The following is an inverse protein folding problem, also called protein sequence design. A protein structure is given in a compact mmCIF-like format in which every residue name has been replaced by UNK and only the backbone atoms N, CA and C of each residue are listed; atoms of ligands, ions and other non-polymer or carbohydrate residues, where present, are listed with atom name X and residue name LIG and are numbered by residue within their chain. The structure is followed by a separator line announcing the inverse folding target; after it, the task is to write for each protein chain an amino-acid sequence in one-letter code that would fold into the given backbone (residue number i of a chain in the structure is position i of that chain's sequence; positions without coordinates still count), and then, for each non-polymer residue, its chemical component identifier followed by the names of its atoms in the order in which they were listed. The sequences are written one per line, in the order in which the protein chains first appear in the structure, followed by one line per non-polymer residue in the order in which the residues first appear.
data_IF_509594757749
#
_entry.id   IF_509594757749
#
_cell.length_a   1.000
_cell.length_b   1.000
_cell.length_c   1.000
_cell.angle_alpha   90.00
_cell.angle_beta   90.00
_cell.angle_gamma   90.00
#
_symmetry.space_group_name_H-M   'P 1'
#
loop_
_entity.id
_entity.type
_entity.pdbx_description
1 polymer ?
#
# COMPACT_ATOMS: atom_id res chain seq x y z
N UNK A 1 30.91 21.68 -61.25
CA UNK A 1 31.07 23.18 -61.93
C UNK A 1 29.64 23.32 -62.30
N UNK A 2 29.02 23.78 -61.07
CA UNK A 2 28.06 25.31 -60.64
C UNK A 2 27.19 25.73 -61.62
N UNK A 3 26.09 25.66 -61.45
CA UNK A 3 25.34 26.25 -59.99
C UNK A 3 23.91 26.41 -59.77
N UNK A 4 23.25 26.05 -58.87
CA UNK A 4 22.32 26.31 -57.88
C UNK A 4 21.73 27.93 -58.54
N UNK A 5 20.57 27.67 -58.00
CA UNK A 5 19.59 28.70 -58.26
C UNK A 5 18.49 28.55 -56.63
N UNK A 6 18.44 29.10 -55.47
CA UNK A 6 17.24 29.15 -55.26
C UNK A 6 17.15 30.11 -53.34
N UNK A 7 16.61 31.14 -53.69
CA UNK A 7 15.56 31.66 -53.04
C UNK A 7 15.95 32.19 -51.67
N UNK A 8 16.47 33.39 -51.50
CA UNK A 8 15.86 34.98 -50.83
C UNK A 8 15.72 34.88 -49.11
N UNK A 9 16.37 35.08 -48.02
CA UNK A 9 15.72 36.55 -48.07
C UNK A 9 14.89 35.99 -46.34
N UNK A 10 15.65 37.66 -45.47
CA UNK A 10 15.26 37.76 -44.40
C UNK A 10 15.22 37.00 -43.01
N UNK A 11 15.86 37.50 -41.47
CA UNK A 11 15.96 39.07 -41.12
C UNK A 11 16.42 38.72 -39.71
N UNK A 12 17.50 38.53 -39.07
CA UNK A 12 18.08 38.43 -37.85
C UNK A 12 18.11 39.80 -37.17
N UNK A 13 17.44 39.76 -35.77
CA UNK A 13 17.17 41.01 -34.87
C UNK A 13 17.01 40.14 -33.57
N UNK A 14 18.03 39.75 -33.17
CA UNK A 14 18.20 39.97 -31.49
C UNK A 14 17.74 39.88 -30.19
N UNK A 15 18.51 39.09 -29.32
CA UNK A 15 18.06 39.08 -27.95
C UNK A 15 19.65 38.78 -26.96
N UNK A 16 19.80 39.81 -27.04
CA UNK A 16 20.56 40.29 -26.01
C UNK A 16 21.04 38.89 -25.02
N UNK A 17 22.66 38.43 -24.99
CA UNK A 17 23.21 37.76 -24.13
C UNK A 17 23.71 38.48 -22.36
N UNK A 18 22.58 37.63 -21.37
CA UNK A 18 23.30 37.97 -19.94
C UNK A 18 24.31 36.16 -19.41
N UNK A 19 25.32 37.71 -18.82
CA UNK A 19 25.79 36.38 -17.97
C UNK A 19 25.14 35.86 -17.19
N UNK A 20 25.51 34.05 -16.58
CA UNK A 20 25.04 33.30 -16.12
C UNK A 20 25.50 33.64 -14.17
N UNK A 21 24.84 34.40 -13.50
CA UNK A 21 25.45 34.08 -11.76
C UNK A 21 24.65 32.67 -11.55
N UNK A 22 25.61 32.19 -11.03
CA UNK A 22 25.34 30.73 -10.32
C UNK A 22 25.19 31.23 -8.49
N UNK A 23 23.73 31.50 -8.66
CA UNK A 23 23.37 31.40 -7.47
C UNK A 23 23.48 29.99 -6.42
N UNK A 24 24.07 29.71 -5.61
CA UNK A 24 24.28 28.55 -4.81
C UNK A 24 23.20 28.65 -3.85
N UNK A 25 22.29 28.43 -4.23
CA UNK A 25 20.86 27.66 -3.33
C UNK A 25 21.36 27.05 -2.42
N UNK A 26 21.48 27.05 -1.56
CA UNK A 26 21.79 25.68 0.25
C UNK A 26 20.30 25.71 -0.29
N UNK A 27 19.99 24.42 -0.62
CA UNK A 27 18.96 23.98 0.22
C UNK A 27 19.16 23.37 1.58
N UNK A 28 18.13 24.65 2.11
CA UNK A 28 18.47 23.74 3.63
C UNK A 28 17.20 22.31 3.21
N UNK A 29 17.69 21.09 3.28
CA UNK A 29 17.19 20.38 3.74
C UNK A 29 17.00 19.98 4.95
N UNK A 30 15.67 20.39 5.23
CA UNK A 30 15.21 20.62 6.67
C UNK A 30 15.36 18.27 6.98
N UNK A 31 16.42 17.71 7.37
CA UNK A 31 16.12 16.79 7.64
C UNK A 31 14.92 16.71 7.97
N UNK A 32 13.97 15.74 8.14
CA UNK A 32 13.37 14.74 9.69
C UNK A 32 14.67 14.14 9.74
N UNK A 33 14.90 14.26 11.41
CA UNK A 33 15.63 13.65 11.81
C UNK A 33 15.05 11.92 11.74
N UNK A 34 16.05 11.44 12.02
CA UNK A 34 15.56 9.60 11.75
C UNK A 34 15.56 9.34 13.30
N UNK A 35 13.91 9.04 13.44
CA UNK A 35 13.72 8.71 14.81
C UNK A 35 14.80 7.95 14.71
N UNK A 36 15.27 7.88 16.07
CA UNK A 36 16.22 6.74 16.37
C UNK A 36 15.58 5.77 16.69
N UNK A 37 16.25 4.65 16.45
CA UNK A 37 15.85 3.15 16.24
C UNK A 37 15.45 3.02 17.53
N UNK A 38 14.33 2.32 18.01
CA UNK A 38 13.85 1.98 19.80
C UNK A 38 15.06 0.79 20.09
N UNK A 39 15.94 0.77 21.01
CA UNK A 39 16.68 0.11 21.03
C UNK A 39 16.17 -1.41 21.80
N UNK A 40 15.08 -1.32 22.40
CA UNK A 40 14.53 -2.26 23.31
C UNK A 40 14.06 -3.23 21.89
N UNK A 41 13.31 -2.61 20.94
CA UNK A 41 13.23 -3.26 19.73
C UNK A 41 14.49 -3.94 18.38
N UNK A 42 15.50 -3.33 18.71
CA UNK A 42 16.55 -3.47 18.14
C UNK A 42 17.99 -3.57 18.91
N UNK A 43 18.01 -4.72 19.60
CA UNK A 43 18.80 -5.24 20.66
C UNK A 43 21.04 -5.28 19.09
N UNK A 44 20.49 -5.22 18.16
CA UNK A 44 21.42 -5.59 17.26
C UNK A 44 20.85 -5.01 15.66
N UNK A 45 21.66 -4.57 14.96
CA UNK A 45 21.24 -4.39 13.62
C UNK A 45 20.78 -5.68 12.34
N UNK A 46 21.08 -6.18 12.98
CA UNK A 46 19.59 -7.53 11.97
C UNK A 46 19.05 -8.08 12.75
N UNK A 47 18.27 -7.97 14.29
CA UNK A 47 17.50 -8.13 14.71
C UNK A 47 16.24 -7.05 15.37
N UNK A 48 14.92 -7.25 15.11
CA UNK A 48 13.84 -6.62 15.77
C UNK A 48 12.70 -7.84 16.27
N UNK A 49 12.64 -7.17 17.22
CA UNK A 49 11.70 -7.85 18.17
C UNK A 49 10.21 -7.04 17.80
N UNK A 50 9.98 -8.03 16.94
CA UNK A 50 8.39 -7.37 15.94
C UNK A 50 7.05 -8.14 16.89
N UNK A 51 7.21 -8.88 17.81
CA UNK A 51 6.09 -9.33 18.76
C UNK A 51 6.04 -7.95 20.22
N UNK A 52 7.25 -7.64 20.33
CA UNK A 52 7.64 -6.84 21.54
C UNK A 52 7.11 -5.36 21.12
N UNK A 53 7.07 -4.82 19.74
CA UNK A 53 6.34 -3.19 19.72
C UNK A 53 5.32 -3.23 20.09
N UNK A 54 4.77 -1.95 20.33
CA UNK A 54 3.58 -1.81 20.28
C UNK A 54 2.14 -1.78 19.59
N UNK A 55 1.54 -2.51 19.32
CA UNK A 55 0.17 -3.35 18.38
C UNK A 55 -0.58 -2.02 18.16
N UNK A 56 -1.10 -1.30 16.54
CA UNK A 56 -1.60 -0.75 16.41
C UNK A 56 -3.25 -1.27 16.69
N UNK A 57 -4.14 -1.07 17.56
CA UNK A 57 -5.10 -1.42 17.86
C UNK A 57 -6.42 -0.55 17.39
N UNK A 58 -7.26 -2.27 16.40
CA UNK A 58 -8.70 -1.45 15.70
C UNK A 58 -9.55 -2.35 16.32
N UNK A 59 -10.76 -2.39 15.88
CA UNK A 59 -12.20 -3.14 16.24
C UNK A 59 -12.20 -4.66 16.05
N UNK A 60 -11.40 -4.92 15.17
CA UNK A 60 -11.69 -6.32 14.65
C UNK A 60 -10.14 -7.18 15.12
N UNK A 61 -8.86 -6.32 15.42
CA UNK A 61 -7.88 -7.02 15.67
C UNK A 61 -6.69 -5.87 16.06
N UNK A 62 -5.18 -6.52 15.42
CA UNK A 62 -4.36 -5.88 15.79
C UNK A 62 -3.47 -6.08 15.06
N UNK A 63 -2.43 -5.17 14.77
CA UNK A 63 -1.28 -5.02 13.68
C UNK A 63 0.17 -4.65 14.20
N UNK A 64 1.18 -5.42 13.87
CA UNK A 64 2.32 -5.24 14.11
C UNK A 64 3.35 -4.87 13.34
N UNK A 65 4.15 -4.34 12.77
CA UNK A 65 4.91 -4.05 11.32
C UNK A 65 6.55 -4.21 11.63
N UNK A 66 7.39 -4.42 10.73
CA UNK A 66 8.56 -4.38 10.39
C UNK A 66 9.25 -3.57 9.11
N UNK A 67 9.10 -2.63 9.40
CA UNK A 67 9.54 -1.85 7.66
C UNK A 67 11.19 -0.68 7.86
N UNK A 68 11.41 -0.51 6.69
CA UNK A 68 12.34 1.14 6.82
C UNK A 68 12.76 2.24 7.81
N UNK A 69 11.62 2.47 8.34
CA UNK A 69 11.64 3.26 9.64
C UNK A 69 11.80 2.83 10.64
N UNK A 70 11.43 1.98 11.70
CA UNK A 70 11.57 0.95 12.59
C UNK A 70 12.73 -0.42 12.62
N UNK A 71 13.11 -1.04 11.56
CA UNK A 71 13.76 -1.29 11.44
C UNK A 71 15.08 -1.24 10.00
N UNK A 72 15.83 -0.28 10.29
CA UNK A 72 16.25 0.34 9.00
C UNK A 72 17.22 -0.73 7.84
N UNK A 73 17.50 -2.01 8.34
CA UNK A 73 18.01 -2.85 7.61
C UNK A 73 17.43 -3.36 6.13
N UNK A 74 15.99 -3.04 6.51
CA UNK A 74 15.25 -3.17 5.49
C UNK A 74 15.21 -2.21 4.43
N UNK A 75 15.94 -1.01 4.82
CA UNK A 75 15.65 0.21 3.10
C UNK A 75 16.11 -0.28 2.29
N UNK A 76 16.14 0.22 1.41
CA UNK A 76 15.98 -0.36 0.21
C UNK A 76 15.90 -2.34 0.14
N UNK A 77 15.92 -2.18 0.66
CA UNK A 77 16.14 -4.32 0.63
C UNK A 77 14.82 -4.83 -0.24
N UNK A 78 13.50 -4.03 -0.51
CA UNK A 78 12.30 -4.45 -1.01
C UNK A 78 11.83 -5.51 0.15
N UNK A 79 11.38 -5.22 1.22
CA UNK A 79 11.33 -6.04 2.39
C UNK A 79 10.11 -5.27 3.38
N UNK A 80 9.10 -5.82 3.77
CA UNK A 80 8.69 -5.26 4.90
C UNK A 80 7.43 -6.41 5.27
N UNK A 81 7.47 -6.66 6.75
CA UNK A 81 6.76 -7.85 7.17
C UNK A 81 5.52 -7.14 8.40
N UNK A 82 4.69 -7.72 8.42
CA UNK A 82 3.30 -7.16 9.46
C UNK A 82 2.98 -8.73 10.12
N UNK A 83 2.64 -8.15 11.39
CA UNK A 83 1.97 -9.79 12.46
C UNK A 83 0.59 -8.84 12.20
N UNK A 84 -0.37 -9.44 11.74
CA UNK A 84 -1.85 -9.29 11.97
C UNK A 84 -2.68 -10.55 12.81
N UNK A 85 -3.03 -9.88 13.69
CA UNK A 85 -4.30 -10.51 14.72
C UNK A 85 -6.02 -10.58 13.84
N UNK A 86 -6.24 -11.30 13.94
CA UNK A 86 -7.95 -10.78 13.71
C UNK A 86 -8.86 -11.63 14.82
N UNK A 87 -9.56 -10.98 15.90
CA UNK A 87 -10.16 -11.58 17.08
C UNK A 87 -11.45 -12.16 15.89
N UNK A 88 -12.33 -12.65 16.65
CA UNK A 88 -13.45 -13.27 16.30
C UNK A 88 -14.11 -12.51 15.36
N UNK A 89 -14.41 -13.12 14.35
CA UNK A 89 -15.50 -12.01 13.38
C UNK A 89 -14.25 -10.94 12.77
N UNK A 90 -13.18 -10.77 12.99
CA UNK A 90 -12.16 -9.99 12.72
C UNK A 90 -12.03 -10.17 11.18
N UNK A 91 -12.26 -8.72 10.33
CA UNK A 91 -11.68 -8.14 8.65
C UNK A 91 -10.76 -7.58 8.67
N UNK A 92 -9.53 -8.39 7.99
CA UNK A 92 -8.74 -6.80 7.38
C UNK A 92 -9.76 -6.81 5.91
N UNK A 93 -9.70 -4.80 6.07
CA UNK A 93 -10.75 -4.74 4.84
C UNK A 93 -10.53 -5.07 3.58
N UNK A 94 -11.28 -5.06 2.40
CA UNK A 94 -11.52 -4.65 1.45
C UNK A 94 -9.89 -3.94 1.24
N UNK A 95 -8.59 -4.23 0.65
CA UNK A 95 -7.60 -3.19 -0.17
C UNK A 95 -6.53 -3.63 -1.25
N UNK A 96 -6.14 -2.86 -1.74
CA UNK A 96 -4.98 -3.41 -2.82
C UNK A 96 -3.50 -2.47 -2.35
N UNK A 97 -2.25 -3.46 -3.17
CA UNK A 97 -1.54 -2.69 -2.87
C UNK A 97 -0.96 -2.03 -4.10
N UNK A 98 -0.40 -0.62 -4.37
CA UNK A 98 -0.08 -0.29 -5.91
C UNK A 98 1.62 -0.51 -6.10
N UNK A 99 2.17 -1.33 -5.12
CA UNK A 99 3.80 -0.98 -5.32
C UNK A 99 4.33 -2.59 -4.82
N UNK A 100 3.38 -3.19 -4.21
CA UNK A 100 3.71 -4.52 -3.55
C UNK A 100 2.51 -5.50 -4.04
N UNK A 101 3.13 -6.73 -4.04
CA UNK A 101 2.85 -8.15 -3.74
C UNK A 101 2.68 -8.45 -2.23
N UNK A 102 1.93 -9.31 -1.76
CA UNK A 102 1.52 -9.60 -0.65
C UNK A 102 1.64 -11.37 -0.43
N UNK A 103 2.55 -11.31 0.40
CA UNK A 103 2.66 -13.52 0.94
C UNK A 103 2.22 -13.62 2.03
N UNK A 104 1.62 -14.39 2.82
CA UNK A 104 1.23 -14.68 4.07
C UNK A 104 1.02 -15.69 4.51
N UNK A 105 1.73 -16.20 5.67
CA UNK A 105 1.43 -16.88 6.31
C UNK A 105 0.76 -16.84 7.24
N UNK A 106 0.03 -18.71 7.34
CA UNK A 106 -0.74 -18.58 8.51
C UNK A 106 -0.64 -18.92 9.65
N UNK A 107 0.00 -18.31 10.49
CA UNK A 107 0.34 -18.78 12.31
C UNK A 107 -0.48 -19.20 12.98
N UNK A 108 -1.76 -19.45 13.08
CA UNK A 108 -2.73 -19.95 13.63
C UNK A 108 -4.04 -19.05 13.75
N UNK A 109 -4.84 -20.81 13.40
CA UNK A 109 -6.55 -20.63 12.90
C UNK A 109 -6.70 -20.78 11.52
N UNK A 110 -8.12 -20.26 11.37
CA UNK A 110 -8.36 -20.33 10.31
C UNK A 110 -8.61 -19.08 9.14
N UNK A 111 -8.35 -18.70 7.91
CA UNK A 111 -8.93 -17.66 7.49
C UNK A 111 -9.74 -18.11 6.10
N UNK A 112 -10.40 -17.00 6.10
CA UNK A 112 -10.89 -16.98 4.47
C UNK A 112 -10.34 -15.96 3.64
N UNK A 113 -10.04 -15.98 2.32
CA UNK A 113 -9.41 -15.27 1.62
C UNK A 113 -10.93 -15.11 0.48
N UNK A 114 -10.40 -13.68 -0.11
CA UNK A 114 -10.94 -13.41 -1.21
C UNK A 114 -9.86 -12.42 -2.08
N UNK A 115 -9.84 -12.80 -3.71
CA UNK A 115 -8.98 -11.91 -3.93
C UNK A 115 -9.81 -11.82 -5.46
N UNK A 116 -9.69 -10.80 -5.72
CA UNK A 116 -10.58 -10.12 -6.86
C UNK A 116 -8.85 -9.29 -8.02
N UNK A 117 -9.58 -10.10 -8.95
CA UNK A 117 -8.30 -9.49 -9.97
C UNK A 117 -8.62 -9.92 -11.56
N UNK A 118 -7.34 -10.00 -12.85
CA UNK A 118 -7.32 -10.14 -13.76
C UNK A 118 -6.51 -11.01 -13.63
N UNK A 119 -6.67 -12.33 -13.50
CA UNK A 119 -5.84 -13.65 -13.55
C UNK A 119 -4.68 -13.95 -14.85
N UNK A 120 -4.16 -14.67 -14.80
CA UNK A 120 -2.79 -14.67 -15.71
C UNK A 120 -3.96 -15.86 -17.32
N UNK A 121 -4.78 -16.43 -17.19
CA UNK A 121 -5.64 -16.87 -17.55
C UNK A 121 -6.65 -15.16 -18.77
N UNK A 122 -6.00 -14.29 -18.34
CA UNK A 122 -6.88 -12.89 -19.01
C UNK A 122 -8.23 -12.84 -18.37
N UNK A 123 -9.00 -13.73 -17.47
CA UNK A 123 -10.01 -13.20 -17.06
C UNK A 123 -10.14 -12.53 -15.65
N UNK A 124 -11.43 -11.60 -15.50
CA UNK A 124 -11.25 -11.30 -14.37
C UNK A 124 -12.33 -12.21 -13.68
N UNK A 125 -11.77 -12.53 -12.49
CA UNK A 125 -12.58 -13.31 -11.67
C UNK A 125 -12.39 -13.24 -9.95
N UNK A 126 -13.00 -13.83 -9.36
CA UNK A 126 -12.85 -13.84 -7.61
C UNK A 126 -12.44 -15.43 -7.41
N UNK A 127 -11.62 -15.30 -6.49
CA UNK A 127 -11.08 -16.89 -5.83
C UNK A 127 -11.52 -16.48 -4.51
N UNK A 128 -12.09 -17.16 -4.06
CA UNK A 128 -12.97 -17.16 -2.26
C UNK A 128 -12.59 -18.69 -1.87
N UNK A 129 -11.52 -18.77 -0.82
CA UNK A 129 -10.94 -20.17 0.10
C UNK A 129 -10.84 -19.96 1.49
N UNK A 130 -10.25 -21.34 1.91
CA UNK A 130 -10.40 -21.26 3.04
C UNK A 130 -8.73 -21.55 3.09
N UNK A 131 -7.74 -20.78 4.22
CA UNK A 131 -6.83 -20.96 4.20
C UNK A 131 -6.04 -21.87 6.18
N UNK A 132 -5.54 -22.67 6.37
CA UNK A 132 -5.16 -23.30 7.29
C UNK A 132 -3.93 -22.81 8.23
N UNK A 133 -3.93 -23.27 9.52
CA UNK A 133 -2.80 -23.15 10.00
C UNK A 133 -1.68 -24.03 9.45
N UNK A 134 -0.36 -23.00 9.06
CA UNK A 134 0.60 -23.33 8.07
C UNK A 134 0.69 -23.26 6.31
N UNK A 135 -0.82 -22.50 6.25
CA UNK A 135 -0.67 -22.16 4.90
C UNK A 135 -0.26 -21.13 4.29
N UNK A 136 0.31 -21.06 3.07
CA UNK A 136 0.84 -19.97 2.10
C UNK A 136 -0.79 -19.21 1.83
N UNK A 137 -0.85 -18.33 1.78
CA UNK A 137 -1.57 -17.25 0.46
C UNK A 137 -0.83 -16.16 -0.42
N UNK A 138 -1.03 -16.21 -1.45
CA UNK A 138 -0.26 -15.17 -2.19
C UNK A 138 -1.58 -13.82 -3.28
N UNK A 139 -1.55 -12.85 -2.69
CA UNK A 139 -2.11 -11.56 -3.54
C UNK A 139 -0.99 -10.98 -3.79
N UNK A 140 -1.63 -11.03 -4.98
CA UNK A 140 -0.73 -10.30 -6.68
C UNK A 140 -0.36 -8.79 -6.68
N UNK A 141 0.29 -8.12 -6.44
CA UNK A 141 0.33 -6.77 -6.38
C UNK A 141 -0.84 -6.00 -7.46
N UNK A 142 -1.44 -5.25 -6.85
CA UNK A 142 -2.42 -4.17 -7.86
C UNK A 142 -3.78 -5.30 -7.61
N UNK A 143 -3.65 -6.50 -6.81
CA UNK A 143 -5.22 -7.01 -6.67
C UNK A 143 -5.99 -7.07 -5.80
N UNK A 144 -7.35 -6.63 -5.70
CA UNK A 144 -8.34 -6.18 -4.77
C UNK A 144 -8.74 -7.15 -4.02
N UNK A 145 -8.09 -7.45 -2.59
CA UNK A 145 -8.38 -8.83 -1.82
C UNK A 145 -8.69 -8.32 -0.36
N UNK A 146 -9.15 -9.01 -0.02
CA UNK A 146 -9.71 -8.97 2.04
C UNK A 146 -8.93 -10.55 2.53
N UNK A 147 -9.33 -10.82 3.91
CA UNK A 147 -9.62 -11.70 4.76
C UNK A 147 -9.94 -11.47 5.70
N UNK A 148 -10.72 -12.63 6.21
CA UNK A 148 -11.70 -12.73 7.33
C UNK A 148 -11.30 -13.80 8.07
N UNK A 149 -11.33 -13.64 9.79
CA UNK A 149 -11.11 -14.64 10.93
C UNK A 149 -12.36 -15.81 10.71
N UNK A 150 -12.20 -17.03 9.94
CA UNK A 150 -13.38 -17.91 9.29
C UNK A 150 -13.67 -18.48 11.09
N UNK A 151 -12.99 -18.68 11.85
CA UNK A 151 -12.54 -19.73 13.49
C UNK A 151 -13.89 -18.44 14.03
N UNK A 152 -15.13 -19.37 14.52
CA UNK A 152 -16.31 -18.86 15.15
C UNK A 152 -15.83 -18.69 16.87
N UNK A 153 -14.41 -19.50 16.81
CA UNK A 153 -14.08 -19.66 18.59
C UNK A 153 -12.40 -19.46 18.92
N UNK A 154 -11.56 -19.02 17.92
CA UNK A 154 -10.43 -18.75 17.80
C UNK A 154 -9.84 -17.67 17.74
N UNK A 155 -8.84 -16.48 18.28
CA UNK A 155 -8.75 -15.48 17.20
C UNK A 155 -7.57 -16.10 16.02
N UNK A 156 -7.52 -15.43 14.97
CA UNK A 156 -6.35 -15.88 13.71
C UNK A 156 -5.45 -14.87 13.72
N UNK A 157 -4.02 -15.71 13.73
CA UNK A 157 -2.50 -14.51 13.69
C UNK A 157 -1.76 -15.20 11.83
N UNK A 158 -1.75 -14.08 11.72
CA UNK A 158 -1.35 -13.91 10.16
C UNK A 158 -0.10 -13.24 9.98
N UNK A 159 1.19 -13.71 9.66
CA UNK A 159 2.39 -12.99 9.14
C UNK A 159 2.37 -12.46 7.63
N UNK A 160 2.59 -11.22 7.51
CA UNK A 160 1.90 -10.45 6.12
C UNK A 160 3.61 -10.06 5.78
N UNK A 161 4.11 -10.66 4.47
CA UNK A 161 5.26 -9.90 3.91
C UNK A 161 4.98 -9.62 2.69
N UNK A 162 5.69 -8.75 2.57
CA UNK A 162 5.81 -7.47 0.89
C UNK A 162 7.46 -7.27 0.47
N UNK A 163 7.13 -6.96 -0.90
CA UNK A 163 8.13 -6.73 -1.90
C UNK A 163 7.98 -5.26 -1.73
N UNK A 164 8.15 -4.67 -0.67
CA UNK A 164 8.44 -3.32 -0.20
C UNK A 164 9.08 -2.97 1.09
N UNK A 165 9.72 -1.69 1.02
CA UNK A 165 10.67 -1.43 2.31
C UNK A 165 9.49 -0.58 2.83
N UNK A 166 8.46 -0.16 2.69
CA UNK A 166 7.60 0.83 2.94
C UNK A 166 7.07 0.27 4.09
N UNK A 167 6.15 1.51 4.74
CA UNK A 167 5.11 1.06 5.97
C UNK A 167 3.96 1.08 4.88
N UNK A 168 3.15 -0.30 5.68
CA UNK A 168 1.91 -0.35 5.24
C UNK A 168 0.86 0.39 5.19
N UNK A 169 0.77 1.54 5.46
CA UNK A 169 0.12 3.18 5.18
C UNK A 169 0.31 3.68 4.18
N UNK A 170 1.26 3.61 3.60
CA UNK A 170 2.26 3.87 2.42
C UNK A 170 1.65 3.41 1.05
N UNK A 171 1.37 2.00 0.99
CA UNK A 171 1.43 0.93 0.31
C UNK A 171 -0.16 0.55 0.19
N UNK A 172 -0.65 0.58 1.36
CA UNK A 172 -2.33 0.18 1.75
C UNK A 172 -3.40 1.42 0.80
N UNK A 173 -4.33 0.74 -0.16
CA UNK A 173 -5.56 1.27 -0.26
C UNK A 173 -6.71 0.71 -0.26
N UNK A 174 -7.15 1.23 1.07
CA UNK A 174 -8.25 0.54 1.36
C UNK A 174 -9.97 0.41 0.45
N UNK A 175 -10.99 -0.35 0.52
CA UNK A 175 -12.22 0.17 0.02
C UNK A 175 -12.65 1.81 -0.04
N UNK A 176 -12.41 2.47 0.88
CA UNK A 176 -13.23 3.79 1.36
C UNK A 176 -12.22 4.73 0.53
N UNK A 177 -11.12 4.37 0.87
CA UNK A 177 -10.24 4.99 -0.11
C UNK A 177 -10.25 5.00 -1.69
N UNK A 178 -9.82 3.91 -2.28
CA UNK A 178 -10.44 3.55 -3.53
C UNK A 178 -11.90 4.39 -4.00
N UNK A 179 -13.23 4.44 -3.29
CA UNK A 179 -14.14 4.37 -3.27
C UNK A 179 -14.22 6.30 -3.40
N UNK A 180 -13.39 7.03 -2.44
CA UNK A 180 -13.00 8.19 -2.61
C UNK A 180 -12.29 8.98 -3.42
N UNK A 181 -11.56 8.03 -4.33
CA UNK A 181 -10.54 8.48 -5.36
C UNK A 181 -10.99 8.67 -6.90
N UNK A 182 -12.34 8.31 -6.97
CA UNK A 182 -13.48 8.81 -7.65
C UNK A 182 -14.83 9.59 -7.83
N UNK A 183 -14.65 10.61 -8.35
CA UNK A 183 -16.22 11.65 -8.53
C UNK A 183 -17.43 10.65 -8.50
N UNK A 184 -18.10 11.15 -7.54
CA UNK A 184 -19.42 10.20 -7.33
C UNK A 184 -20.21 10.47 -8.27
N UNK A 185 -20.60 10.80 -9.37
CA UNK A 185 -21.20 10.76 -10.71
C UNK A 185 -20.44 9.69 -12.03
N UNK A 186 -18.93 9.84 -11.42
CA UNK A 186 -17.97 8.69 -12.42
C UNK A 186 -18.50 7.05 -11.59
N UNK A 187 -18.62 7.39 -10.40
CA UNK A 187 -19.41 5.66 -9.55
C UNK A 187 -20.54 5.49 -10.11
N UNK A 188 -21.75 6.72 -10.12
CA UNK A 188 -23.44 6.73 -10.22
C UNK A 188 -23.06 6.02 -11.56
N UNK A 189 -22.45 6.56 -12.66
CA UNK A 189 -22.27 5.98 -13.96
C UNK A 189 -21.45 4.31 -14.12
N UNK A 190 -20.74 4.34 -13.19
CA UNK A 190 -20.25 2.89 -13.27
C UNK A 190 -21.04 1.68 -13.15
N UNK A 191 -22.10 1.76 -11.66
CA UNK A 191 -22.61 1.20 -11.32
C UNK A 191 -24.24 0.94 -11.71
N UNK A 192 -24.39 2.26 -12.50
CA UNK A 192 -25.86 2.34 -12.81
C UNK A 192 -26.65 2.60 -12.24
N UNK A 193 -26.42 3.58 -10.79
CA UNK A 193 -27.23 3.60 -9.82
C UNK A 193 -27.31 5.35 -9.72
N UNK A 194 -28.04 5.59 -9.02
CA UNK A 194 -28.49 7.50 -8.61
C UNK A 194 -26.79 7.91 -7.41
N UNK A 195 -26.42 9.06 -7.73
CA UNK A 195 -25.75 9.34 -7.18
C UNK A 195 -25.64 9.23 -5.84
N UNK A 196 -26.94 9.57 -5.41
CA UNK A 196 -27.68 9.30 -4.00
C UNK A 196 -27.08 8.02 -3.10
N UNK A 197 -27.04 7.01 -3.79
CA UNK A 197 -26.35 5.62 -3.57
C UNK A 197 -25.30 5.63 -2.82
N UNK A 198 -24.06 6.65 -2.74
CA UNK A 198 -22.96 6.91 -2.56
C UNK A 198 -23.30 7.74 -1.12
N UNK A 199 -24.19 8.60 -0.62
CA UNK A 199 -24.00 9.62 0.76
C UNK A 199 -24.05 8.52 1.33
N UNK A 200 -24.02 7.71 1.81
CA UNK A 200 -23.38 6.80 2.81
C UNK A 200 -21.59 6.54 3.10
N UNK A 201 -21.53 6.80 1.88
CA UNK A 201 -19.69 6.31 1.53
C UNK A 201 -18.61 7.20 2.80
N UNK A 202 -18.34 6.65 3.88
CA UNK A 202 -17.77 7.53 4.67
C UNK A 202 -16.39 8.59 3.78
N UNK A 203 -16.24 9.63 4.62
CA UNK A 203 -15.40 10.38 3.85
C UNK A 203 -14.13 10.67 4.38
N UNK A 204 -13.77 10.14 5.99
CA UNK A 204 -12.79 9.91 6.56
C UNK A 204 -11.93 8.36 5.97
N UNK A 205 -10.62 8.64 5.17
CA UNK A 205 -9.49 7.81 4.38
C UNK A 205 -8.84 7.20 5.62
N UNK A 206 -8.73 6.13 6.27
CA UNK A 206 -8.36 5.54 7.07
C UNK A 206 -7.01 4.38 5.70
N UNK A 207 -5.99 5.02 6.10
CA UNK A 207 -4.96 3.92 5.37
C UNK A 207 -4.73 2.24 6.03
N UNK A 208 -5.09 1.93 6.74
CA UNK A 208 -5.48 0.49 7.19
C UNK A 208 -6.46 0.31 8.13
N UNK A 209 -7.52 -0.33 7.81
CA UNK A 209 -8.68 -0.72 8.28
C UNK A 209 -8.62 -2.47 8.82
N UNK A 210 -8.88 -2.69 10.28
CA UNK A 210 -9.21 -3.99 10.81
C UNK A 210 -10.09 -3.55 11.25
N UNK A 211 -11.38 -4.37 10.66
CA UNK A 211 -12.92 -4.32 11.71
C UNK A 211 -13.95 -5.89 11.88
N UNK A 212 -14.17 -5.85 12.56
CA UNK A 212 -15.27 -6.66 12.99
C UNK A 212 -16.81 -7.00 12.33
N UNK A 213 -16.57 -8.44 11.96
CA UNK A 213 -18.44 -8.13 11.36
C UNK A 213 -19.70 -8.02 12.23
N UNK A 214 -20.40 -7.19 11.77
CA UNK A 214 -21.88 -6.58 12.94
C UNK A 214 -22.36 -8.14 12.48
#
# INVERSE_FOLDING_TARGET
MSETDDLNTTGDTGLSASSAATESATSAESGAAAAGTDPRLNPSPHLFKLRASEPTIFDGGTLQGAHEQNFPVLRGQQGSVYFVRLEVGGIREAHWHPTAWELNYIIAGKAKWTILGTHPDGAYHNDAFEADEGDLVFAPQGFFHYFENASATKALDVLVIFNTSTTEPNDDIGIVGTLNSLPRDVLAATFGVPVSAFDGVPTEIKPVVITRRK
#
